data_IF_982225837093
#
_entry.id   IF_982225837093
#
_cell.length_a   1.000
_cell.length_b   1.000
_cell.length_c   1.000
_cell.angle_alpha   90.00
_cell.angle_beta   90.00
_cell.angle_gamma   90.00
#
_symmetry.space_group_name_H-M   'P 1'
#
loop_
_entity.id
_entity.type
_entity.pdbx_description
1 polymer ?
#
# COMPACT_ATOMS: atom_id res chain seq x y z
N UNK A 1 28.98 -26.22 2.98
CA UNK A 1 28.70 -25.14 3.93
C UNK A 1 26.51 -25.03 3.41
N UNK A 2 26.23 -25.59 3.89
CA UNK A 2 24.59 -26.08 3.59
C UNK A 2 23.63 -24.53 3.74
N UNK A 3 23.57 -23.72 3.23
CA UNK A 3 22.96 -22.99 3.30
C UNK A 3 21.44 -23.56 3.21
N UNK A 4 20.51 -23.26 4.32
CA UNK A 4 19.54 -23.49 4.42
C UNK A 4 18.60 -22.61 3.96
N UNK A 5 18.31 -22.97 2.43
CA UNK A 5 17.31 -22.83 1.89
C UNK A 5 15.72 -22.72 2.19
N UNK A 6 15.62 -22.17 3.79
CA UNK A 6 14.09 -22.04 3.94
C UNK A 6 13.51 -20.72 4.44
N UNK A 7 13.41 -20.27 3.39
CA UNK A 7 12.62 -18.51 3.01
C UNK A 7 11.53 -18.91 2.52
N UNK A 8 10.79 -19.46 2.81
CA UNK A 8 9.47 -19.75 2.21
C UNK A 8 8.78 -18.81 2.62
N UNK A 9 8.86 -17.63 2.48
CA UNK A 9 8.29 -16.82 3.00
C UNK A 9 7.01 -16.30 1.80
N UNK A 10 6.04 -16.88 1.93
CA UNK A 10 4.78 -16.49 1.33
C UNK A 10 3.59 -15.62 1.90
N UNK A 11 4.09 -13.95 1.54
CA UNK A 11 3.40 -13.03 1.78
C UNK A 11 2.11 -12.81 0.42
N UNK A 12 1.30 -12.39 1.18
CA UNK A 12 0.52 -11.46 0.58
C UNK A 12 0.52 -9.79 1.00
N UNK A 13 0.31 -9.44 -0.50
CA UNK A 13 0.26 -7.78 -0.17
C UNK A 13 -1.28 -7.89 -1.30
N UNK A 14 -2.12 -7.26 -0.59
CA UNK A 14 -3.67 -6.63 -1.02
C UNK A 14 -3.21 -5.47 -0.95
N UNK A 15 -3.11 -4.85 -2.08
CA UNK A 15 -3.43 -3.32 -1.70
C UNK A 15 -4.87 -2.06 -2.14
N UNK A 16 -5.14 -1.68 -1.65
CA UNK A 16 -6.54 -0.97 -1.74
C UNK A 16 -6.25 0.68 -2.08
N UNK A 17 -6.27 0.70 -2.96
CA UNK A 17 -6.94 2.29 -3.66
C UNK A 17 -8.32 2.48 -3.33
N UNK A 18 -8.72 3.51 -2.32
CA UNK A 18 -9.63 4.39 -2.01
C UNK A 18 -9.79 5.75 -2.70
N UNK A 19 -9.10 6.35 -2.58
CA UNK A 19 -9.10 7.83 -2.99
C UNK A 19 -7.81 8.26 -4.44
N UNK A 20 -8.66 8.50 -5.31
CA UNK A 20 -7.26 8.57 -6.48
C UNK A 20 -7.94 10.35 -7.39
N UNK A 21 -6.90 11.23 -6.53
CA UNK A 21 -6.88 12.84 -7.32
C UNK A 21 -6.45 12.64 -8.69
N UNK A 22 -6.87 12.89 -9.42
CA UNK A 22 -6.10 13.08 -10.66
C UNK A 22 -5.46 14.37 -11.39
N UNK A 23 -5.90 14.97 -10.63
CA UNK A 23 -5.01 16.79 -11.11
C UNK A 23 -3.64 16.56 -10.36
N UNK A 24 -2.82 17.08 -10.64
CA UNK A 24 -1.11 17.11 -10.36
C UNK A 24 -1.50 18.37 -9.30
N UNK A 25 -0.59 17.73 -8.31
CA UNK A 25 0.29 16.34 -7.98
C UNK A 25 -1.34 15.25 -7.92
N UNK A 26 -0.90 14.23 -8.85
CA UNK A 26 -1.88 12.90 -8.63
C UNK A 26 -1.66 12.40 -7.06
N UNK A 27 -2.52 12.22 -7.05
CA UNK A 27 -2.54 11.38 -5.43
C UNK A 27 -3.37 10.11 -5.53
N UNK A 28 -2.79 9.28 -4.60
CA UNK A 28 -3.40 7.74 -3.79
C UNK A 28 -3.76 7.49 -2.82
N UNK A 29 -4.72 7.62 -2.00
CA UNK A 29 -4.77 7.28 -0.57
C UNK A 29 -5.30 5.70 -0.26
N UNK A 30 -5.08 4.77 0.60
CA UNK A 30 -5.88 3.46 0.56
C UNK A 30 -4.85 2.99 1.57
N UNK A 31 -5.21 1.92 1.80
CA UNK A 31 -4.17 0.89 2.44
C UNK A 31 -3.88 -0.33 1.62
N UNK A 32 -2.37 -1.19 2.67
CA UNK A 32 -1.95 -2.77 2.23
C UNK A 32 -2.28 -3.21 3.35
N UNK A 33 -3.23 -4.61 2.95
CA UNK A 33 -3.23 -5.33 3.88
C UNK A 33 -2.08 -6.75 3.71
N UNK A 34 -1.39 -6.71 4.18
CA UNK A 34 0.00 -7.86 4.34
C UNK A 34 -0.54 -8.77 5.35
N UNK A 35 -0.59 -10.03 4.24
CA UNK A 35 -0.75 -11.04 5.29
C UNK A 35 0.42 -12.46 4.71
N UNK A 36 0.96 -12.45 6.33
CA UNK A 36 2.11 -13.23 6.46
C UNK A 36 1.26 -14.62 6.46
N UNK A 37 1.42 -15.70 5.48
CA UNK A 37 1.00 -16.99 5.54
C UNK A 37 1.71 -17.72 6.28
N UNK A 38 2.99 -17.12 6.71
CA UNK A 38 3.66 -18.42 7.91
C UNK A 38 3.55 -17.93 9.00
N UNK A 39 3.17 -17.37 9.17
CA UNK A 39 2.86 -17.05 11.04
C UNK A 39 0.95 -16.72 10.73
N UNK A 40 0.31 -16.84 9.84
CA UNK A 40 -0.59 -16.30 10.32
C UNK A 40 -1.62 -14.95 10.60
N UNK A 41 0.07 -13.76 10.06
CA UNK A 41 -0.30 -13.04 10.85
C UNK A 41 -1.04 -12.00 10.04
N UNK A 42 -1.90 -11.10 9.81
CA UNK A 42 -1.71 -9.59 9.03
C UNK A 42 -1.82 -8.17 9.74
N UNK A 43 -1.44 -7.68 8.83
CA UNK A 43 -1.07 -6.07 8.85
C UNK A 43 -1.57 -5.58 8.10
N UNK A 44 -2.09 -4.43 8.20
CA UNK A 44 -2.56 -3.27 7.82
C UNK A 44 -1.78 -1.96 8.00
N UNK A 45 -1.55 -1.53 6.45
CA UNK A 45 -0.77 -0.19 6.67
C UNK A 45 -2.12 0.49 5.81
N UNK A 46 -1.68 1.99 6.16
CA UNK A 46 -2.65 3.22 5.70
C UNK A 46 -1.46 4.22 4.79
N UNK A 47 -1.68 4.92 3.35
CA UNK A 47 -0.68 5.66 2.74
C UNK A 47 -1.51 6.62 2.53
N UNK A 48 -0.46 7.54 1.83
CA UNK A 48 -0.58 8.80 1.25
C UNK A 48 0.45 8.49 0.12
N UNK A 49 0.43 8.32 -1.36
CA UNK A 49 1.41 8.72 -2.35
C UNK A 49 0.90 9.68 -3.63
N UNK A 50 1.57 10.44 -3.24
CA UNK A 50 1.99 11.48 -4.54
C UNK A 50 2.44 11.04 -5.76
N UNK A 51 2.33 10.98 -6.69
CA UNK A 51 2.55 10.52 -8.30
C UNK A 51 2.99 11.20 -8.73
N UNK A 52 4.15 11.70 -9.50
CA UNK A 52 5.11 12.70 -10.14
C UNK A 52 4.90 12.47 -11.54
N UNK A 53 3.93 11.44 -12.30
CA UNK A 53 3.67 11.29 -13.61
C UNK A 53 2.33 12.55 -13.43
N UNK A 54 2.34 13.12 -14.85
CA UNK A 54 1.27 14.29 -15.05
C UNK A 54 -0.37 14.22 -15.42
N UNK A 55 -0.03 12.58 -16.04
CA UNK A 55 -1.55 12.49 -16.50
C UNK A 55 -2.00 10.59 -16.46
N UNK A 56 -2.81 10.41 -16.59
CA UNK A 56 -3.32 8.75 -16.62
C UNK A 56 -2.51 7.89 -17.37
N UNK A 57 -2.20 8.62 -18.56
CA UNK A 57 -1.79 8.21 -19.58
C UNK A 57 -0.21 7.81 -19.72
N UNK A 58 0.46 8.35 -18.68
CA UNK A 58 2.25 8.26 -18.62
C UNK A 58 2.13 7.48 -17.40
N UNK A 59 1.24 6.89 -17.09
CA UNK A 59 1.18 5.90 -16.08
C UNK A 59 1.20 4.42 -16.74
N UNK A 60 0.27 4.78 -17.74
CA UNK A 60 0.53 3.21 -19.06
C UNK A 60 1.06 3.00 -19.71
N UNK A 61 2.06 4.19 -20.02
CA UNK A 61 2.86 4.15 -21.23
C UNK A 61 4.35 3.96 -20.44
N UNK A 62 4.70 4.89 -19.39
CA UNK A 62 5.91 4.53 -18.81
C UNK A 62 6.52 3.36 -17.85
N UNK A 63 7.61 2.76 -17.89
CA UNK A 63 8.38 1.33 -17.69
C UNK A 63 7.96 2.34 -15.86
N UNK A 64 7.63 0.92 -15.14
CA UNK A 64 7.76 1.78 -13.81
C UNK A 64 8.86 2.08 -13.17
N UNK A 65 8.91 3.29 -12.41
CA UNK A 65 10.06 3.87 -11.80
C UNK A 65 9.40 4.09 -10.18
N UNK A 66 10.05 4.14 -9.01
CA UNK A 66 10.01 3.84 -7.36
C UNK A 66 10.03 5.47 -7.74
N UNK A 67 10.76 6.09 -8.33
CA UNK A 67 10.96 8.00 -8.03
C UNK A 67 9.62 8.52 -8.07
N UNK A 68 8.51 8.10 -9.39
CA UNK A 68 6.99 8.47 -9.80
C UNK A 68 6.24 8.57 -8.23
N UNK A 69 6.43 7.17 -7.31
CA UNK A 69 5.14 7.02 -6.88
C UNK A 69 6.18 7.48 -4.83
N UNK A 70 5.94 9.22 -4.88
CA UNK A 70 6.16 9.38 -3.26
C UNK A 70 5.41 8.89 -2.20
N UNK A 71 5.53 8.07 -1.40
CA UNK A 71 5.04 8.11 0.08
C UNK A 71 4.81 9.27 0.97
N UNK A 72 4.19 9.97 0.86
CA UNK A 72 4.18 11.27 1.99
C UNK A 72 3.73 10.94 3.38
N UNK A 73 2.85 9.96 3.52
CA UNK A 73 2.70 9.22 4.97
C UNK A 73 2.18 7.37 4.68
N UNK A 74 2.70 7.14 5.49
CA UNK A 74 2.86 5.23 5.53
C UNK A 74 2.68 5.44 7.29
N UNK A 75 1.23 4.73 7.86
CA UNK A 75 1.09 4.43 9.18
C UNK A 75 0.39 3.24 9.60
N UNK A 76 0.94 2.41 9.87
CA UNK A 76 0.47 0.80 10.91
C UNK A 76 -0.97 1.08 10.87
N UNK A 77 -1.69 -0.39 11.08
CA UNK A 77 -3.05 0.19 11.44
C UNK A 77 -3.33 -0.57 12.98
N UNK A 78 -2.60 -1.13 12.94
CA UNK A 78 -2.37 -1.77 14.53
C UNK A 78 -1.94 0.00 15.04
N UNK A 79 -2.47 0.28 15.63
CA UNK A 79 -2.27 1.39 16.93
C UNK A 79 -3.43 2.27 17.27
N UNK A 80 -3.26 3.01 18.24
CA UNK A 80 -4.40 4.10 18.96
C UNK A 80 -3.38 5.31 18.38
N UNK A 81 -2.32 5.81 17.75
CA UNK A 81 -1.07 6.68 17.72
C UNK A 81 -0.48 6.55 16.50
N UNK A 82 -0.65 7.36 16.00
CA UNK A 82 -0.27 7.86 14.43
C UNK A 82 0.94 7.98 14.13
N UNK A 83 1.97 6.93 14.38
CA UNK A 83 3.56 6.24 13.77
C UNK A 83 3.52 6.58 12.85
N UNK A 84 3.84 7.32 11.73
CA UNK A 84 4.64 7.34 10.32
C UNK A 84 6.15 5.92 10.84
N UNK A 85 5.75 4.86 9.86
CA UNK A 85 6.67 4.07 9.64
C UNK A 85 7.46 4.45 8.52
N UNK A 86 7.55 5.30 7.95
CA UNK A 86 8.49 5.58 6.95
C UNK A 86 9.61 5.80 7.33
N UNK A 87 9.67 6.20 7.87
CA UNK A 87 11.37 6.01 8.56
C UNK A 87 12.08 4.76 9.04
N UNK A 88 10.92 3.98 9.49
CA UNK A 88 11.39 3.19 10.12
C UNK A 88 12.09 1.99 8.96
N UNK A 89 11.08 1.71 7.75
CA UNK A 89 11.12 1.02 6.62
C UNK A 89 12.73 1.00 6.08
N UNK A 90 12.61 0.09 5.56
CA UNK A 90 13.82 -0.18 4.54
C UNK A 90 13.61 0.71 3.36
N UNK A 91 14.66 1.06 2.10
CA UNK A 91 14.20 1.12 0.96
C UNK A 91 13.50 0.13 0.16
N UNK A 92 14.20 -0.93 0.41
CA UNK A 92 13.45 -2.42 -0.33
C UNK A 92 12.19 -2.62 0.45
N UNK A 93 11.91 -2.30 1.32
CA UNK A 93 10.35 -2.52 1.80
C UNK A 93 9.31 -1.00 1.40
N UNK A 94 9.83 0.08 1.11
CA UNK A 94 9.73 1.00 0.75
C UNK A 94 9.43 0.63 -1.32
N UNK A 95 10.37 0.36 -1.94
CA UNK A 95 10.20 0.01 -2.89
C UNK A 95 9.29 -0.81 -3.42
N UNK A 96 8.62 -2.08 -2.53
CA UNK A 96 8.06 -2.82 -2.95
C UNK A 96 6.36 -2.85 -2.87
N UNK A 97 6.12 -1.52 -1.85
CA UNK A 97 4.79 -1.00 -1.43
C UNK A 97 4.24 -0.40 -2.52
N UNK A 98 5.55 0.69 -3.19
CA UNK A 98 5.07 1.65 -4.32
C UNK A 98 4.73 0.33 -5.90
N UNK A 99 5.56 -0.50 -5.79
CA UNK A 99 5.94 -1.52 -6.86
C UNK A 99 4.39 -2.18 -7.05
N UNK A 100 3.48 -2.31 -5.51
CA UNK A 100 2.60 -3.72 -5.63
C UNK A 100 1.39 -2.30 -5.59
N UNK A 101 1.56 -1.03 -5.48
CA UNK A 101 1.16 0.37 -5.92
C UNK A 101 0.96 0.28 -7.46
N UNK A 102 1.89 0.62 -7.94
CA UNK A 102 2.07 0.56 -9.20
C UNK A 102 0.87 -0.45 -10.44
N UNK A 103 0.88 -1.58 -9.83
CA UNK A 103 0.46 -2.59 -10.90
C UNK A 103 -1.30 -2.59 -10.15
N UNK A 104 -1.31 -1.67 -9.39
CA UNK A 104 -2.78 -1.77 -9.10
C UNK A 104 -3.41 -0.62 -9.46
N UNK A 105 -2.60 0.62 -9.70
CA UNK A 105 -2.91 1.66 -10.61
C UNK A 105 -3.03 0.96 -12.12
N UNK A 106 -1.94 0.88 -12.45
CA UNK A 106 -1.66 0.16 -14.15
C UNK A 106 -3.51 -0.76 -14.05
N UNK A 107 -3.73 -1.69 -13.27
CA UNK A 107 -4.82 -2.59 -13.25
C UNK A 107 -5.99 -1.78 -12.97
N UNK A 108 -5.88 -0.64 -12.37
CA UNK A 108 -6.90 0.13 -12.52
C UNK A 108 -7.38 0.85 -13.64
N UNK A 109 -6.98 1.43 -13.93
CA UNK A 109 -6.65 1.93 -15.43
C UNK A 109 -6.78 1.37 -16.72
N UNK A 110 -6.06 0.15 -16.94
CA UNK A 110 -6.60 -0.80 -17.77
C UNK A 110 -8.07 -1.30 -17.87
N UNK A 111 -8.63 -2.20 -16.47
CA UNK A 111 -9.67 -2.50 -16.40
C UNK A 111 -10.96 -2.09 -16.50
N UNK A 112 -10.76 -0.66 -17.13
CA UNK A 112 -11.83 0.80 -17.24
C UNK A 112 -13.36 0.13 -17.55
N UNK A 113 -13.32 -1.29 -17.50
CA UNK A 113 -14.69 -2.22 -17.88
C UNK A 113 -14.30 -3.25 -16.74
N UNK A 114 -15.09 -3.21 -15.54
CA UNK A 114 -15.34 -4.01 -14.66
C UNK A 114 -14.68 -4.86 -14.19
N UNK A 115 -14.61 -4.20 -12.72
CA UNK A 115 -14.96 -5.30 -11.15
C UNK A 115 -14.29 -4.41 -9.99
N UNK A 116 -15.87 -3.28 -10.16
CA UNK A 116 -15.82 -3.20 -8.62
C UNK A 116 -15.65 -4.20 -7.64
N UNK A 117 -14.45 -4.27 -6.82
CA UNK A 117 -14.26 -5.06 -5.26
C UNK A 117 -15.29 -4.47 -4.49
N UNK A 118 -16.41 -4.91 -4.20
CA UNK A 118 -17.90 -4.87 -3.62
C UNK A 118 -17.11 -5.13 -1.96
N UNK A 119 -16.50 -4.46 -1.84
CA UNK A 119 -16.49 -4.02 -0.21
C UNK A 119 -17.50 -3.18 0.52
N UNK A 120 -17.90 -4.14 1.39
CA UNK A 120 -19.28 -3.71 1.99
C UNK A 120 -19.11 -2.27 2.21
N UNK A 121 -20.10 -1.38 2.07
CA UNK A 121 -20.12 -0.33 1.82
C UNK A 121 -19.79 0.61 3.96
N UNK A 122 -20.26 -0.73 4.66
CA UNK A 122 -19.60 -0.52 6.24
C UNK A 122 -18.33 -0.48 6.42
N UNK A 123 -17.83 -1.38 5.71
CA UNK A 123 -16.49 -1.59 5.53
C UNK A 123 -15.83 -0.41 5.15
N UNK A 124 -16.05 -0.08 4.05
CA UNK A 124 -15.01 0.87 2.83
C UNK A 124 -15.56 2.35 3.98
N UNK A 125 -17.20 2.82 4.56
CA UNK A 125 -17.16 3.66 5.51
C UNK A 125 -15.83 3.76 6.45
N UNK A 126 -15.63 2.52 7.48
CA UNK A 126 -15.17 2.28 8.64
C UNK A 126 -13.87 2.69 8.21
N UNK A 127 -12.68 2.45 6.86
CA UNK A 127 -11.85 1.92 6.23
C UNK A 127 -11.25 3.99 6.01
N UNK A 128 -12.84 4.26 5.31
CA UNK A 128 -12.59 5.71 4.96
C UNK A 128 -12.25 6.72 6.33
N UNK A 129 -13.11 6.72 7.08
CA UNK A 129 -13.37 6.68 8.59
C UNK A 129 -11.71 6.70 8.86
N UNK A 130 -11.17 5.12 8.85
CA UNK A 130 -9.79 4.98 9.59
C UNK A 130 -8.81 6.22 8.77
N UNK A 131 -9.03 6.25 8.08
CA UNK A 131 -8.11 6.85 6.94
C UNK A 131 -7.92 8.55 7.15
N UNK A 132 -8.90 9.02 7.29
CA UNK A 132 -9.65 10.58 7.62
C UNK A 132 -9.09 11.10 8.52
N UNK A 133 -9.06 10.30 9.91
CA UNK A 133 -8.73 10.47 10.82
C UNK A 133 -7.29 10.40 11.16
N UNK A 134 -6.80 9.51 10.28
CA UNK A 134 -5.65 9.63 10.36
C UNK A 134 -4.54 10.31 9.83
N UNK A 135 -5.37 11.17 8.53
CA UNK A 135 -5.06 12.43 7.88
C UNK A 135 -5.28 13.51 8.18
N UNK A 136 -6.29 13.56 8.74
CA UNK A 136 -7.09 15.20 9.94
C UNK A 136 -5.78 15.83 10.33
N UNK A 137 -5.19 15.14 11.24
CA UNK A 137 -4.09 16.03 12.06
C UNK A 137 -2.81 16.41 10.83
N UNK A 138 -2.73 16.17 9.53
CA UNK A 138 -1.62 16.40 8.64
C UNK A 138 -2.28 17.83 7.64
N UNK A 139 -3.11 17.85 7.13
CA UNK A 139 -3.75 18.36 6.00
C UNK A 139 -4.71 18.15 5.09
N UNK A 140 -5.31 18.74 4.84
CA UNK A 140 -6.82 18.47 3.64
C UNK A 140 -6.37 16.82 3.08
N UNK A 141 -7.95 16.44 3.53
CA UNK A 141 -8.18 15.02 3.51
C UNK A 141 -9.01 15.99 1.95
N UNK A 142 -8.87 15.82 1.13
CA UNK A 142 -9.92 16.47 -0.51
C UNK A 142 -10.77 15.03 -0.79
N UNK A 143 -11.95 15.87 0.40
CA UNK A 143 -13.17 15.00 0.00
C UNK A 143 -13.78 15.11 -1.15
N UNK A 144 -13.16 15.82 -2.71
CA UNK A 144 -13.89 16.04 -4.06
C UNK A 144 -13.33 15.15 -4.74
N UNK A 145 -12.48 14.09 -4.33
CA UNK A 145 -11.80 13.34 -5.41
C UNK A 145 -12.97 12.14 -5.56
N UNK A 146 -12.92 11.35 -6.31
CA UNK A 146 -13.95 10.62 -6.70
C UNK A 146 -13.35 8.74 -5.61
N UNK A 147 -14.01 8.99 -4.44
CA UNK A 147 -13.97 8.14 -3.66
C UNK A 147 -15.03 7.12 -4.08
N UNK A 148 -14.70 6.01 -4.40
CA UNK A 148 -15.53 4.93 -4.70
C UNK A 148 -14.64 3.51 -5.78
N UNK A 149 -13.37 3.69 -6.03
CA UNK A 149 -12.47 2.97 -6.30
C UNK A 149 -11.80 2.04 -5.01
N UNK A 150 -11.99 0.81 -5.60
CA UNK A 150 -11.69 -0.41 -4.90
C UNK A 150 -10.72 -1.31 -5.75
N UNK A 151 -9.71 -1.30 -5.36
CA UNK A 151 -9.06 -2.41 -6.34
C UNK A 151 -8.20 -3.00 -5.70
N UNK A 152 -8.27 -4.18 -5.49
CA UNK A 152 -7.43 -5.24 -4.39
C UNK A 152 -6.47 -6.72 -5.54
N UNK A 153 -5.42 -6.17 -5.41
CA UNK A 153 -3.96 -7.06 -5.87
C UNK A 153 -2.98 -7.94 -5.24
N UNK A 154 -3.43 -8.92 -5.26
CA UNK A 154 -1.98 -10.02 -4.42
C UNK A 154 -1.23 -10.11 -4.95
N UNK A 155 0.34 -9.07 -4.76
CA UNK A 155 1.28 -9.56 -4.50
C UNK A 155 2.12 -10.69 -3.87
N UNK A 156 2.85 -11.25 -4.79
CA UNK A 156 3.54 -12.70 -4.13
C UNK A 156 4.94 -12.60 -4.68
N UNK A 157 6.11 -12.04 -3.57
CA UNK A 157 7.21 -12.30 -4.35
C UNK A 157 8.07 -13.75 -4.18
N UNK A 158 8.24 -13.70 -5.27
CA UNK A 158 9.11 -14.86 -5.20
C UNK A 158 10.86 -14.82 -5.71
N UNK A 159 11.37 -13.66 -6.10
CA UNK A 159 12.72 -13.36 -6.23
C UNK A 159 13.43 -13.24 -4.90
N UNK A 160 14.84 -13.06 -4.99
CA UNK A 160 15.35 -13.21 -3.55
C UNK A 160 15.63 -11.70 -3.20
N UNK A 161 15.81 -10.43 -3.57
CA UNK A 161 16.16 -9.60 -3.56
C UNK A 161 14.42 -8.98 -2.81
N UNK A 162 13.28 -9.36 -3.13
CA UNK A 162 11.64 -9.32 -3.33
C UNK A 162 11.69 -10.26 -2.07
N UNK A 163 12.24 -11.14 -1.59
CA UNK A 163 12.32 -11.96 -0.09
C UNK A 163 12.75 -11.30 0.66
N UNK A 164 13.94 -10.35 0.68
CA UNK A 164 14.49 -9.55 1.95
C UNK A 164 14.12 -8.21 1.75
N UNK A 165 13.48 -7.48 0.87
CA UNK A 165 12.67 -6.53 1.25
C UNK A 165 11.11 -6.88 2.03
N UNK A 166 10.41 -8.36 1.61
CA UNK A 166 9.74 -8.97 2.50
C UNK A 166 9.90 -9.25 4.19
N UNK A 167 11.15 -9.65 4.30
CA UNK A 167 11.78 -9.79 6.06
C UNK A 167 11.74 -8.49 6.38
N UNK A 168 12.41 -7.35 5.48
CA UNK A 168 12.80 -5.88 6.13
C UNK A 168 11.19 -5.60 6.43
N UNK A 169 10.12 -5.50 5.62
CA UNK A 169 8.79 -5.38 6.27
C UNK A 169 8.04 -5.57 6.95
N UNK A 170 8.74 -7.05 7.17
CA UNK A 170 7.49 -7.91 8.20
C UNK A 170 8.46 -7.66 9.60
N UNK A 171 9.50 -7.41 9.98
CA UNK A 171 10.24 -6.84 10.99
C UNK A 171 9.70 -5.97 11.61
N UNK A 172 10.00 -4.64 10.80
CA UNK A 172 9.15 -3.30 10.93
C UNK A 172 7.96 -3.57 11.39
N UNK A 173 6.97 -4.32 10.95
CA UNK A 173 5.56 -4.36 11.68
C UNK A 173 5.44 -5.16 12.67
N UNK A 174 6.16 -6.09 12.57
CA UNK A 174 6.41 -7.27 14.13
C UNK A 174 6.77 -6.66 15.24
N UNK A 175 7.40 -5.44 14.96
CA UNK A 175 7.88 -5.02 16.61
C UNK A 175 6.91 -4.25 17.40
N UNK A 176 6.35 -3.87 16.59
CA UNK A 176 5.23 -3.18 17.14
C UNK A 176 3.68 -3.97 17.63
N UNK A 177 3.84 -4.77 17.14
CA UNK A 177 2.81 -6.35 17.30
C UNK A 177 3.48 -7.02 19.08
N UNK A 178 4.63 -6.24 19.75
CA UNK A 178 5.54 -6.90 21.04
C UNK A 178 5.16 -5.72 21.91
N UNK A 179 4.87 -4.69 21.66
CA UNK A 179 4.62 -3.70 22.61
C UNK A 179 3.23 -3.89 23.33
N UNK A 180 2.33 -4.76 23.51
CA UNK A 180 1.73 -4.82 24.07
C UNK A 180 1.98 -5.88 25.17
#
# INVERSE_FOLDING_TARGET
>A
MKINNNLNILINIETLVLVAVWSAPIVFQGSFTIFDRKNGKQYLIFYRCECQKANQTDILDDEFSPFDYQFTYLYAGSVRLHDNIFNQLSEDAIYLLQYALYLTVTKMLTTKKQNYIYIDEMALHSLTESIKQKFAEGKNFEMDAEIGFAVAMDFNPQEQAALYAVSSLLSCLAVESKSM
#
